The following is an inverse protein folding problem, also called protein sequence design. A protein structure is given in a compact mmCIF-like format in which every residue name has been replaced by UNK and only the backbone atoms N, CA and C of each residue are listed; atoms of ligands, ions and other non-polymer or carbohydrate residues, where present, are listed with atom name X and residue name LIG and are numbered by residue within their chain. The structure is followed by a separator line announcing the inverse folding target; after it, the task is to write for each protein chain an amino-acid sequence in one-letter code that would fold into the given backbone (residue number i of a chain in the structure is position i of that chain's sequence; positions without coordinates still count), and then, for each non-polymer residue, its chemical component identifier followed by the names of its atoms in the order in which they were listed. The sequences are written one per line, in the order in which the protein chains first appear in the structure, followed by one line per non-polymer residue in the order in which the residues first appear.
data_IF_109366655151
#
_entry.id   IF_109366655151
#
_cell.length_a   1.000
_cell.length_b   1.000
_cell.length_c   1.000
_cell.angle_alpha   90.00
_cell.angle_beta   90.00
_cell.angle_gamma   90.00
#
_symmetry.space_group_name_H-M   'P 1'
#
loop_
_entity.id
_entity.type
_entity.pdbx_description
1 polymer ?
#
# COMPACT_ATOMS: atom_id res chain seq x y z
N UNK A 1 -33.58 -39.95 17.06
CA UNK A 1 -32.73 -38.11 16.63
C UNK A 1 -32.54 -37.71 17.82
N UNK A 2 -34.01 -36.94 17.72
CA UNK A 2 -34.39 -35.44 18.78
C UNK A 2 -33.28 -36.05 20.33
N UNK A 3 -33.57 -37.54 20.73
CA UNK A 3 -32.76 -38.02 22.28
C UNK A 3 -31.52 -37.52 21.97
N UNK A 4 -30.85 -38.26 20.74
CA UNK A 4 -29.59 -37.54 20.99
C UNK A 4 -28.86 -36.50 20.12
N UNK A 5 -29.72 -35.77 19.92
CA UNK A 5 -29.39 -34.43 19.57
C UNK A 5 -29.56 -33.43 21.01
N UNK A 6 -29.93 -34.00 21.87
CA UNK A 6 -30.27 -33.29 22.82
C UNK A 6 -29.40 -33.45 24.02
N UNK A 7 -28.80 -34.98 24.07
CA UNK A 7 -27.35 -35.32 24.59
C UNK A 7 -26.19 -34.70 23.86
N UNK A 8 -26.06 -34.45 22.59
CA UNK A 8 -25.30 -33.70 22.00
C UNK A 8 -24.62 -32.38 22.47
N UNK A 9 -25.73 -31.71 22.59
CA UNK A 9 -25.53 -30.23 23.11
C UNK A 9 -25.06 -30.47 24.17
N UNK A 10 -25.51 -31.35 25.22
CA UNK A 10 -24.59 -31.61 26.60
C UNK A 10 -23.21 -31.87 26.65
N UNK A 11 -22.95 -33.25 25.98
CA UNK A 11 -22.10 -33.47 26.00
C UNK A 11 -21.25 -33.81 24.31
N UNK A 12 -20.60 -33.27 23.98
CA UNK A 12 -19.81 -34.01 22.48
C UNK A 12 -19.57 -35.53 22.44
N UNK A 13 -19.45 -36.26 23.49
CA UNK A 13 -19.03 -37.65 23.68
C UNK A 13 -20.40 -38.73 23.59
N UNK A 14 -21.45 -37.64 23.43
CA UNK A 14 -22.73 -38.67 22.97
C UNK A 14 -23.13 -38.92 21.85
N UNK A 15 -21.88 -37.98 20.63
CA UNK A 15 -22.11 -38.56 19.30
C UNK A 15 -21.47 -39.88 19.01
N UNK A 16 -20.50 -40.53 20.05
CA UNK A 16 -19.70 -41.42 19.66
C UNK A 16 -20.73 -43.19 20.13
N UNK A 17 -21.97 -42.54 20.89
CA UNK A 17 -23.09 -43.52 21.05
C UNK A 17 -23.92 -43.63 20.07
N UNK A 18 -24.26 -43.33 18.56
CA UNK A 18 -24.97 -42.86 18.42
C UNK A 18 -25.11 -44.53 17.33
N UNK A 19 -25.78 -44.78 16.69
CA UNK A 19 -26.38 -46.21 15.80
C UNK A 19 -25.89 -45.42 14.60
N UNK A 20 -25.58 -46.99 14.12
CA UNK A 20 -24.50 -46.69 12.35
C UNK A 20 -26.05 -46.31 11.33
N UNK A 21 -26.93 -46.82 11.75
CA UNK A 21 -28.25 -46.55 11.03
C UNK A 21 -28.38 -44.48 11.44
N UNK A 22 -28.20 -44.15 12.39
CA UNK A 22 -28.10 -42.26 12.42
C UNK A 22 -27.20 -41.42 11.91
N UNK A 23 -26.09 -42.48 11.79
CA UNK A 23 -24.56 -41.98 11.27
C UNK A 23 -24.54 -41.77 10.45
N UNK A 24 -25.35 -42.56 9.32
CA UNK A 24 -25.57 -42.54 7.58
C UNK A 24 -26.42 -41.41 7.72
N UNK A 25 -27.38 -40.78 8.36
CA UNK A 25 -28.56 -39.91 7.94
C UNK A 25 -27.85 -38.46 8.00
N UNK A 26 -28.02 -37.82 6.63
CA UNK A 26 -27.36 -36.45 6.51
C UNK A 26 -28.36 -35.48 6.88
N UNK A 27 -29.86 -35.93 7.27
CA UNK A 27 -30.77 -35.14 8.14
C UNK A 27 -30.38 -34.80 9.38
N UNK A 28 -29.91 -35.94 9.92
CA UNK A 28 -29.57 -36.12 11.03
C UNK A 28 -28.45 -34.95 11.60
N UNK A 29 -27.40 -35.12 10.79
CA UNK A 29 -26.06 -34.13 10.97
C UNK A 29 -26.37 -32.89 10.43
N UNK A 30 -27.00 -32.48 9.32
CA UNK A 30 -27.54 -30.94 9.03
C UNK A 30 -27.96 -30.52 10.22
N UNK A 31 -29.15 -31.16 11.06
CA UNK A 31 -29.23 -30.57 12.92
C UNK A 31 -28.31 -30.57 13.72
N UNK A 32 -27.13 -31.48 13.60
CA UNK A 32 -26.20 -31.68 14.45
C UNK A 32 -25.88 -30.02 14.15
N UNK A 33 -24.98 -30.06 13.10
CA UNK A 33 -24.51 -28.49 12.57
C UNK A 33 -25.43 -27.45 12.48
N UNK A 34 -26.33 -27.47 12.55
CA UNK A 34 -27.24 -26.18 12.89
C UNK A 34 -27.34 -25.65 14.09
N UNK A 35 -27.35 -27.00 15.15
CA UNK A 35 -27.86 -26.76 16.78
C UNK A 35 -26.57 -26.63 17.84
N UNK A 36 -25.13 -27.61 17.68
CA UNK A 36 -24.51 -27.17 18.21
C UNK A 36 -23.45 -26.14 18.07
N UNK A 37 -22.51 -25.69 18.99
CA UNK A 37 -21.73 -24.97 19.05
C UNK A 37 -20.50 -24.49 18.06
N UNK A 38 -20.25 -23.69 17.55
CA UNK A 38 -19.21 -23.42 16.20
C UNK A 38 -17.99 -24.25 16.64
N UNK A 39 -17.14 -24.53 17.62
CA UNK A 39 -16.15 -25.27 17.60
C UNK A 39 -16.46 -26.16 18.39
N UNK A 40 -17.15 -27.20 17.95
CA UNK A 40 -17.51 -29.03 18.49
C UNK A 40 -18.09 -29.38 17.25
N UNK A 41 -18.67 -28.89 16.13
CA UNK A 41 -19.74 -29.63 14.88
C UNK A 41 -18.38 -30.00 13.92
N UNK A 42 -17.57 -30.20 13.71
CA UNK A 42 -16.70 -30.06 12.70
C UNK A 42 -15.70 -31.37 12.89
N UNK A 43 -15.64 -31.12 14.33
CA UNK A 43 -14.34 -32.39 15.45
C UNK A 43 -15.09 -33.54 14.84
N UNK A 44 -16.72 -32.87 15.33
CA UNK A 44 -17.81 -34.15 15.46
C UNK A 44 -17.71 -34.91 14.44
N UNK A 45 -17.95 -34.12 13.46
CA UNK A 45 -18.20 -34.58 12.05
C UNK A 45 -17.17 -35.52 11.83
N UNK A 46 -16.15 -35.41 11.78
CA UNK A 46 -15.07 -35.76 11.24
C UNK A 46 -14.61 -37.13 12.52
N UNK A 47 -15.21 -37.02 13.29
CA UNK A 47 -14.85 -38.31 14.05
C UNK A 47 -15.64 -39.13 14.33
N UNK A 48 -17.21 -38.93 14.08
CA UNK A 48 -18.48 -39.72 14.03
C UNK A 48 -19.17 -39.58 12.84
N UNK A 49 -18.96 -38.96 12.08
CA UNK A 49 -19.87 -38.67 10.46
C UNK A 49 -19.36 -38.63 9.72
N UNK A 50 -20.15 -39.03 8.42
CA UNK A 50 -19.99 -39.90 7.00
C UNK A 50 -19.30 -38.38 6.48
N UNK A 51 -18.02 -38.91 6.66
CA UNK A 51 -17.10 -38.19 5.68
C UNK A 51 -17.28 -38.07 4.33
N UNK A 52 -17.31 -38.93 3.57
CA UNK A 52 -17.60 -39.35 2.59
C UNK A 52 -18.89 -38.66 1.82
N UNK A 53 -19.45 -38.88 2.76
CA UNK A 53 -21.33 -38.59 2.13
C UNK A 53 -21.07 -36.20 2.71
N UNK A 54 -20.52 -36.01 3.30
CA UNK A 54 -20.12 -34.76 3.24
C UNK A 54 -19.09 -33.85 2.03
N UNK A 55 -18.26 -34.58 1.78
CA UNK A 55 -17.71 -34.48 0.73
C UNK A 55 -18.61 -34.49 -0.33
N UNK A 56 -19.60 -35.37 -0.69
CA UNK A 56 -20.18 -34.54 -1.75
C UNK A 56 -22.04 -34.51 -1.90
N UNK A 57 -22.45 -34.13 -0.67
CA UNK A 57 -23.74 -34.03 -0.47
C UNK A 57 -23.41 -32.19 -0.62
N UNK A 58 -23.90 -31.60 -1.18
CA UNK A 58 -23.64 -30.08 -1.32
C UNK A 58 -24.81 -29.59 -0.52
N UNK A 59 -25.70 -29.58 -0.41
CA UNK A 59 -26.99 -28.91 0.57
C UNK A 59 -26.50 -29.20 2.04
N UNK A 60 -25.63 -30.51 2.71
CA UNK A 60 -25.05 -30.72 4.27
C UNK A 60 -23.64 -29.02 4.04
N UNK A 61 -23.01 -29.70 2.64
CA UNK A 61 -21.95 -28.58 2.82
C UNK A 61 -22.15 -26.90 3.15
N UNK A 62 -23.24 -26.40 2.36
CA UNK A 62 -23.86 -24.88 2.49
C UNK A 62 -24.02 -24.92 4.03
N UNK A 63 -24.91 -25.48 5.03
CA UNK A 63 -25.01 -25.46 6.32
C UNK A 63 -24.28 -25.63 7.10
N UNK A 64 -22.78 -26.23 6.79
CA UNK A 64 -21.39 -26.27 7.49
C UNK A 64 -20.56 -25.27 7.24
N UNK A 65 -20.94 -25.08 6.01
CA UNK A 65 -19.98 -23.56 5.68
C UNK A 65 -20.56 -22.19 6.14
N UNK A 66 -21.69 -22.08 5.98
CA UNK A 66 -22.56 -20.81 6.64
C UNK A 66 -21.79 -20.40 8.59
N UNK A 67 -21.52 -21.84 9.17
CA UNK A 67 -20.83 -22.14 10.77
C UNK A 67 -19.20 -21.96 10.46
N UNK A 68 -18.99 -22.41 9.47
CA UNK A 68 -17.39 -22.58 9.49
C UNK A 68 -16.65 -23.08 8.19
N UNK A 69 -16.26 -22.05 7.54
CA UNK A 69 -15.60 -21.91 6.35
C UNK A 69 -14.10 -23.19 5.77
N UNK A 70 -13.99 -23.32 6.77
CA UNK A 70 -12.58 -24.74 7.34
C UNK A 70 -13.51 -26.02 6.88
N UNK A 71 -14.48 -25.96 6.87
CA UNK A 71 -15.42 -27.57 7.02
C UNK A 71 -15.62 -27.62 5.15
N UNK A 72 -15.05 -26.42 4.47
CA UNK A 72 -15.04 -26.98 3.01
C UNK A 72 -13.83 -27.58 2.07
N UNK A 73 -12.79 -27.77 3.43
CA UNK A 73 -11.97 -28.84 3.43
C UNK A 73 -11.87 -30.06 3.57
N UNK A 74 -13.08 -30.24 4.09
CA UNK A 74 -13.55 -31.77 3.95
C UNK A 74 -14.31 -32.32 2.71
N UNK A 75 -14.63 -31.02 1.59
CA UNK A 75 -15.72 -30.93 0.83
C UNK A 75 -14.77 -32.42 -0.49
N UNK A 76 -15.49 -33.24 -1.28
CA UNK A 76 -14.81 -33.30 -2.81
C UNK A 76 -14.60 -32.59 -3.63
N UNK A 77 -13.53 -32.59 -4.12
CA UNK A 77 -13.79 -31.19 -5.38
C UNK A 77 -14.50 -30.92 -6.24
N UNK A 78 -15.47 -31.43 -6.50
CA UNK A 78 -16.63 -31.18 -6.88
C UNK A 78 -17.53 -30.05 -6.33
N UNK A 79 -17.62 -30.28 -4.87
CA UNK A 79 -18.56 -29.44 -4.02
C UNK A 79 -17.44 -28.25 -3.46
N UNK A 80 -15.99 -28.52 -3.38
CA UNK A 80 -15.38 -27.45 -2.68
C UNK A 80 -15.41 -26.39 -4.35
N UNK A 81 -15.64 -26.71 -5.50
CA UNK A 81 -15.70 -25.82 -6.81
C UNK A 81 -17.07 -25.79 -7.35
N UNK A 82 -17.85 -25.84 -6.54
CA UNK A 82 -19.68 -25.77 -6.77
C UNK A 82 -19.99 -24.00 -6.38
N UNK A 83 -20.10 -23.16 -7.44
CA UNK A 83 -20.16 -21.72 -7.49
C UNK A 83 -21.17 -21.07 -5.98
N UNK A 84 -22.24 -22.21 -5.76
CA UNK A 84 -23.13 -21.61 -4.77
C UNK A 84 -21.91 -21.80 -3.06
N UNK A 85 -21.89 -22.94 -3.30
CA UNK A 85 -20.63 -23.35 -1.73
C UNK A 85 -19.60 -22.56 -1.89
N UNK A 86 -18.99 -22.33 -3.13
CA UNK A 86 -17.72 -21.34 -2.63
C UNK A 86 -18.52 -19.78 -2.01
N UNK A 87 -19.16 -19.44 -2.85
CA UNK A 87 -19.86 -17.39 -2.76
C UNK A 87 -20.22 -18.18 -1.46
N UNK A 88 -20.99 -18.92 -1.02
CA UNK A 88 -21.55 -19.16 0.73
C UNK A 88 -20.47 -19.20 1.55
N UNK A 89 -19.29 -19.77 1.06
CA UNK A 89 -18.17 -19.50 2.07
C UNK A 89 -17.48 -18.31 2.42
N UNK A 90 -17.41 -17.59 0.78
CA UNK A 90 -16.38 -16.10 0.94
C UNK A 90 -17.62 -14.83 0.91
N UNK A 91 -18.85 -15.30 1.45
CA UNK A 91 -19.70 -13.93 2.15
C UNK A 91 -19.33 -14.04 3.32
N UNK A 92 -18.94 -14.82 4.37
CA UNK A 92 -18.35 -14.96 5.56
C UNK A 92 -17.03 -15.10 5.99
N UNK A 93 -16.26 -15.78 5.37
CA UNK A 93 -14.70 -14.95 5.25
C UNK A 93 -13.89 -15.21 4.26
N UNK A 94 -13.57 -14.74 3.53
CA UNK A 94 -12.23 -14.58 2.68
C UNK A 94 -11.34 -15.79 2.03
N UNK A 95 -10.83 -16.08 3.59
CA UNK A 95 -10.07 -17.33 4.35
C UNK A 95 -10.67 -18.71 3.67
N UNK A 96 -11.82 -18.69 3.30
CA UNK A 96 -12.55 -19.63 3.15
C UNK A 96 -11.92 -20.06 1.43
N UNK A 97 -11.45 -19.47 0.75
CA UNK A 97 -10.94 -19.43 -0.56
C UNK A 97 -9.74 -20.48 -0.56
N UNK A 98 -9.09 -20.72 0.32
CA UNK A 98 -7.81 -21.52 0.81
C UNK A 98 -8.72 -22.99 0.37
N UNK A 99 -9.52 -22.90 0.82
CA UNK A 99 -10.19 -24.83 0.62
C UNK A 99 -11.43 -25.17 -0.65
N UNK A 100 -11.23 -23.65 -1.60
CA UNK A 100 -12.08 -23.87 -3.13
C UNK A 100 -10.71 -24.96 -3.49
N UNK A 101 -11.48 -25.90 -4.74
CA UNK A 101 -11.03 -26.23 -5.55
C UNK A 101 -10.95 -25.32 -7.09
N UNK A 102 -11.90 -24.51 -7.14
CA UNK A 102 -11.94 -23.85 -8.24
C UNK A 102 -12.77 -22.66 -7.56
N UNK A 103 -12.00 -21.29 -7.91
CA UNK A 103 -12.33 -20.24 -7.87
C UNK A 103 -12.09 -19.20 -9.17
N UNK A 104 -13.87 -18.31 -9.14
CA UNK A 104 -14.33 -17.68 -10.19
C UNK A 104 -13.52 -16.57 -9.79
N UNK A 105 -13.87 -15.45 -10.94
CA UNK A 105 -13.53 -14.37 -10.49
C UNK A 105 -13.94 -13.74 -9.92
N UNK A 106 -15.54 -13.64 -9.57
CA UNK A 106 -16.22 -13.04 -9.11
C UNK A 106 -16.05 -13.49 -7.64
N UNK A 107 -15.77 -14.75 -7.00
CA UNK A 107 -15.67 -15.55 -6.02
C UNK A 107 -14.41 -14.51 -5.51
N UNK A 108 -13.37 -14.50 -6.09
CA UNK A 108 -12.12 -14.02 -5.90
C UNK A 108 -12.18 -12.56 -5.58
N UNK A 109 -12.66 -11.66 -6.07
CA UNK A 109 -13.48 -10.14 -6.01
C UNK A 109 -14.04 -9.91 -4.98
N UNK A 110 -15.17 -11.49 -4.55
CA UNK A 110 -15.71 -11.09 -3.27
C UNK A 110 -14.61 -11.23 -2.14
N UNK A 111 -13.97 -11.67 -2.04
CA UNK A 111 -12.67 -12.41 -1.27
C UNK A 111 -11.84 -10.87 -0.81
N UNK A 112 -10.89 -11.07 -2.02
CA UNK A 112 -10.28 -9.23 -2.16
C UNK A 112 -10.69 -8.09 -1.85
N UNK A 113 -12.90 -8.12 -1.63
CA UNK A 113 -12.82 -7.12 -1.53
C UNK A 113 -13.40 -7.11 0.19
N UNK A 114 -12.88 -8.06 1.15
CA UNK A 114 -13.02 -8.33 2.55
C UNK A 114 -11.32 -7.92 2.92
N UNK A 115 -10.27 -8.78 2.44
CA UNK A 115 -9.12 -8.89 2.60
C UNK A 115 -7.83 -8.99 1.63
N UNK A 116 -7.19 -8.05 1.34
CA UNK A 116 -6.14 -8.16 0.01
C UNK A 116 -5.62 -9.22 -0.32
N UNK A 117 -5.19 -9.74 1.31
CA UNK A 117 -4.31 -11.27 1.53
C UNK A 117 -5.29 -12.63 0.65
N UNK A 118 -6.42 -12.94 0.41
CA UNK A 118 -7.05 -13.24 -0.85
C UNK A 118 -6.59 -13.81 -1.75
N UNK A 119 -5.78 -12.32 -2.12
CA UNK A 119 -5.06 -12.74 -3.74
C UNK A 119 -4.22 -14.04 -3.72
N UNK A 120 -3.48 -14.11 -2.36
CA UNK A 120 -2.57 -15.59 -2.35
C UNK A 120 -2.81 -16.49 -2.92
N UNK A 121 -4.03 -16.98 -2.61
CA UNK A 121 -4.59 -18.03 -2.74
C UNK A 121 -5.28 -18.05 -4.33
N UNK A 122 -5.48 -17.65 -5.01
CA UNK A 122 -5.70 -16.53 -6.47
C UNK A 122 -4.61 -17.14 -7.30
N UNK A 123 -3.30 -16.19 -6.90
CA UNK A 123 -1.89 -16.39 -7.63
C UNK A 123 -1.51 -17.74 -7.60
N UNK A 124 -1.67 -18.40 -6.96
CA UNK A 124 -1.10 -19.95 -6.33
C UNK A 124 -2.17 -21.06 -7.07
N UNK A 125 -3.14 -20.44 -7.97
CA UNK A 125 -4.17 -21.54 -8.70
C UNK A 125 -4.09 -20.85 -10.33
N UNK A 126 -3.67 -19.85 -10.73
CA UNK A 126 -3.17 -19.73 -12.10
C UNK A 126 -2.12 -19.75 -12.59
N UNK A 127 -2.14 -20.57 -13.46
CA UNK A 127 -1.23 -20.63 -14.34
C UNK A 127 -0.56 -18.91 -14.89
N UNK A 128 0.49 -18.84 -15.40
CA UNK A 128 1.12 -17.10 -14.92
C UNK A 128 0.94 -15.85 -15.74
N UNK A 129 0.45 -15.06 -15.72
CA UNK A 129 0.27 -14.11 -15.85
C UNK A 129 -0.54 -13.32 -17.11
N UNK A 130 -1.83 -13.66 -16.52
CA UNK A 130 -2.72 -12.64 -17.75
C UNK A 130 -3.21 -11.70 -16.43
N UNK A 131 -2.78 -10.78 -16.96
CA UNK A 131 -3.01 -8.90 -16.66
C UNK A 131 -4.39 -9.05 -16.74
N UNK A 132 -5.23 -9.75 -17.55
CA UNK A 132 -6.56 -9.30 -18.12
C UNK A 132 -7.53 -9.65 -16.72
N UNK A 133 -8.00 -9.06 -16.20
CA UNK A 133 -8.57 -9.11 -14.58
C UNK A 133 -7.85 -8.32 -13.74
N UNK A 134 -6.60 -7.97 -13.56
CA UNK A 134 -5.46 -7.57 -12.54
C UNK A 134 -6.39 -6.34 -12.08
N UNK A 135 -6.82 -5.20 -13.25
CA UNK A 135 -6.80 -3.84 -12.96
C UNK A 135 -8.70 -3.68 -12.56
N UNK A 136 -9.45 -5.36 -12.41
CA UNK A 136 -10.40 -5.47 -11.56
C UNK A 136 -9.99 -5.31 -10.27
N UNK A 137 -9.20 -6.00 -9.99
CA UNK A 137 -9.06 -6.75 -8.63
C UNK A 137 -8.24 -5.44 -8.23
N UNK A 138 -7.45 -4.78 -8.70
CA UNK A 138 -6.74 -3.80 -7.94
C UNK A 138 -7.76 -2.34 -7.45
N UNK A 139 -8.84 -2.20 -8.75
CA UNK A 139 -10.00 -1.65 -8.26
C UNK A 139 -10.75 -1.67 -6.95
N UNK A 140 -10.95 -2.71 -6.73
CA UNK A 140 -11.26 -3.59 -5.15
C UNK A 140 -10.50 -3.42 -4.22
N UNK A 141 -9.57 -3.79 -4.45
CA UNK A 141 -8.68 -3.33 -3.21
C UNK A 141 -7.25 -3.40 -3.95
N UNK A 142 -6.33 -2.32 -3.69
CA UNK A 142 -5.49 -1.99 -4.06
C UNK A 142 -4.56 -2.20 -3.65
N UNK A 143 -4.61 -2.74 -2.45
CA UNK A 143 -3.57 -3.30 -0.91
C UNK A 143 -3.21 -4.57 -1.52
N UNK A 144 -3.79 -5.28 -2.95
CA UNK A 144 -3.15 -6.58 -3.15
C UNK A 144 -1.74 -6.27 -3.64
N UNK A 145 -1.14 -5.25 -3.90
CA UNK A 145 0.34 -5.19 -4.23
C UNK A 145 1.25 -5.25 -3.04
N UNK A 146 0.44 -5.67 -2.13
CA UNK A 146 1.77 -6.05 -0.92
C UNK A 146 1.97 -7.10 -1.10
N UNK A 147 1.28 -8.30 -1.45
CA UNK A 147 2.31 -9.25 -2.20
C UNK A 147 2.99 -9.19 -3.44
N UNK A 148 4.74 -9.77 -2.84
CA UNK A 148 5.30 -9.10 -3.51
C UNK A 148 5.77 -9.98 -4.88
N UNK A 149 4.54 -10.81 -5.03
CA UNK A 149 4.38 -10.93 -6.52
C UNK A 149 3.88 -9.85 -7.65
N UNK A 150 3.03 -9.09 -7.07
CA UNK A 150 2.49 -7.94 -7.98
C UNK A 150 3.41 -6.71 -7.44
N UNK A 151 3.36 -6.55 -6.14
CA UNK A 151 4.57 -5.36 -5.79
C UNK A 151 5.57 -5.06 -6.89
N UNK A 152 6.02 -6.52 -7.61
CA UNK A 152 6.95 -6.00 -8.44
C UNK A 152 6.95 -5.31 -9.74
N UNK A 153 5.23 -5.33 -10.28
CA UNK A 153 4.53 -5.58 -11.54
C UNK A 153 4.36 -4.01 -11.81
N UNK A 154 5.06 -3.32 -12.62
CA UNK A 154 4.72 -2.10 -12.65
C UNK A 154 3.55 -1.20 -12.87
N UNK A 155 2.82 -2.46 -13.91
CA UNK A 155 1.46 -1.79 -14.44
C UNK A 155 0.76 -1.81 -13.13
N UNK A 156 0.40 -2.96 -12.39
CA UNK A 156 -0.36 -3.21 -11.23
C UNK A 156 -0.07 -2.54 -10.44
N UNK A 157 1.52 -2.22 -10.11
CA UNK A 157 1.63 -0.93 -9.29
C UNK A 157 1.25 0.66 -9.63
N UNK A 158 1.34 0.36 -10.80
CA UNK A 158 0.76 1.74 -11.29
C UNK A 158 -0.66 2.31 -11.46
N UNK A 159 -1.46 0.98 -11.30
CA UNK A 159 -2.89 1.33 -11.27
C UNK A 159 -3.18 1.52 -9.83
N UNK A 160 -2.05 0.66 -8.76
CA UNK A 160 -2.74 0.75 -7.44
C UNK A 160 -2.34 2.11 -6.68
N UNK A 161 -1.04 3.28 -7.55
CA UNK A 161 -0.72 3.84 -6.71
C UNK A 161 -1.67 5.54 -7.00
N UNK A 162 -2.61 4.87 -8.17
CA UNK A 162 -3.01 6.19 -8.65
C UNK A 162 -4.79 6.48 -8.21
N UNK A 163 -4.35 5.36 -6.83
CA UNK A 163 -5.72 5.30 -5.89
C UNK A 163 -5.30 5.44 -4.59
N UNK A 164 -3.84 4.57 -4.15
CA UNK A 164 -3.50 5.32 -3.21
C UNK A 164 -2.29 5.56 -3.12
N UNK A 165 -1.58 6.63 -3.25
CA UNK A 165 -0.25 7.42 -3.43
C UNK A 165 0.98 6.21 -2.39
N UNK A 166 0.46 6.13 -1.33
CA UNK A 166 1.28 5.33 -0.33
C UNK A 166 1.59 4.26 -0.28
N UNK A 167 0.83 3.34 -1.54
CA UNK A 167 1.10 2.25 -1.61
C UNK A 167 2.94 2.08 -2.93
N UNK A 168 3.21 3.05 -2.99
CA UNK A 168 4.50 2.96 -3.19
C UNK A 168 5.36 2.58 -2.70
N UNK A 169 5.45 2.87 -1.11
CA UNK A 169 6.17 1.69 0.17
C UNK A 169 6.09 0.23 -0.27
N UNK A 170 5.45 -0.38 -1.11
CA UNK A 170 5.26 -1.76 -1.26
C UNK A 170 6.00 -1.71 -2.63
N UNK A 171 6.10 -1.09 -3.05
CA UNK A 171 7.14 -1.48 -4.79
C UNK A 171 8.60 -1.47 -3.94
N UNK A 172 8.94 -2.43 -5.41
CA UNK A 172 10.93 -2.56 -5.20
C UNK A 172 11.75 -1.38 -4.78
N UNK A 173 12.75 -1.33 -4.89
CA UNK A 173 13.43 -0.25 -5.06
C UNK A 173 13.64 -0.35 -6.34
N UNK A 174 13.51 -0.59 -7.28
CA UNK A 174 13.67 -0.01 -8.80
C UNK A 174 12.11 0.94 -9.28
N UNK A 175 11.16 0.19 -8.75
CA UNK A 175 10.09 1.34 -8.80
C UNK A 175 9.71 2.65 -8.19
N UNK A 176 10.59 2.61 -7.04
CA UNK A 176 10.64 3.55 -6.42
C UNK A 176 11.56 4.82 -6.66
N UNK A 177 12.55 4.13 -7.75
CA UNK A 177 13.25 4.99 -8.27
C UNK A 177 12.95 5.54 -9.82
N UNK A 178 11.57 4.73 -9.80
CA UNK A 178 10.86 4.79 -11.42
C UNK A 178 10.43 6.46 -11.20
N UNK A 179 10.80 7.76 -12.14
CA UNK A 179 10.20 9.14 -11.69
C UNK A 179 8.54 9.22 -12.49
N UNK A 180 7.75 8.33 -12.99
CA UNK A 180 6.99 8.34 -13.94
C UNK A 180 5.83 8.05 -12.67
N UNK A 181 5.96 6.50 -11.93
CA UNK A 181 5.53 6.00 -11.12
C UNK A 181 5.19 7.04 -9.85
N UNK A 182 6.43 7.16 -9.34
CA UNK A 182 6.71 8.53 -8.10
C UNK A 182 5.77 9.75 -8.08
N UNK A 183 5.77 10.42 -9.80
CA UNK A 183 5.05 11.57 -9.72
C UNK A 183 3.44 10.96 -9.87
N UNK A 184 2.93 10.02 -9.88
CA UNK A 184 1.58 9.43 -10.40
C UNK A 184 1.21 9.18 -8.86
N UNK A 185 1.84 8.56 -7.69
CA UNK A 185 2.11 8.85 -6.67
C UNK A 185 1.82 9.60 -5.90
N UNK A 186 2.81 10.83 -5.84
CA UNK A 186 2.68 12.22 -5.00
C UNK A 186 1.58 12.49 -5.52
N UNK A 187 0.85 12.99 -7.05
CA UNK A 187 -0.33 13.48 -7.33
C UNK A 187 -1.56 12.99 -6.68
N UNK A 188 -1.22 11.95 -5.93
CA UNK A 188 -2.57 11.15 -4.78
C UNK A 188 -1.84 12.01 -3.53
N UNK A 189 -0.94 11.85 -3.35
CA UNK A 189 -0.38 12.31 -1.51
C UNK A 189 0.94 12.49 -1.81
N UNK A 190 1.51 13.63 -1.19
CA UNK A 190 2.41 14.50 -0.97
C UNK A 190 3.39 13.68 -0.20
N UNK A 191 2.81 12.63 0.80
CA UNK A 191 4.12 11.70 1.66
C UNK A 191 4.84 10.88 0.91
N UNK A 192 3.65 10.82 -0.58
CA UNK A 192 4.31 9.47 -1.47
C UNK A 192 6.14 9.22 -1.10
N UNK A 193 6.42 11.04 -1.87
CA UNK A 193 7.32 11.70 -1.56
C UNK A 193 8.61 10.85 -0.83
N UNK A 194 8.28 10.80 0.52
CA UNK A 194 9.31 9.95 1.55
C UNK A 194 9.59 8.73 1.07
N UNK A 195 8.72 7.70 0.43
CA UNK A 195 9.11 6.79 -0.03
C UNK A 195 9.68 6.60 -1.72
N UNK A 196 10.15 7.71 -2.38
CA UNK A 196 11.10 7.62 -3.49
C UNK A 196 12.34 7.40 -2.87
N UNK A 197 13.45 7.43 -4.37
CA UNK A 197 14.57 7.45 -3.38
C UNK A 197 15.53 8.57 -3.13
N UNK A 198 16.27 8.35 -3.01
CA UNK A 198 17.55 9.95 -2.48
C UNK A 198 17.32 10.33 -3.95
N UNK A 199 17.69 10.24 -5.51
CA UNK A 199 17.59 10.69 -6.03
C UNK A 199 16.57 11.63 -6.91
N UNK A 200 15.38 11.22 -6.76
CA UNK A 200 14.23 11.51 -6.87
C UNK A 200 13.67 12.22 -5.73
N UNK A 201 14.22 12.28 -4.51
CA UNK A 201 14.23 13.12 -3.61
C UNK A 201 14.81 14.69 -3.80
N UNK A 202 15.42 14.78 -4.93
CA UNK A 202 16.22 16.11 -4.95
C UNK A 202 15.72 16.12 -6.50
N UNK A 203 15.13 15.92 -7.06
CA UNK A 203 13.97 15.99 -8.10
C UNK A 203 13.26 17.46 -8.12
N UNK A 204 13.34 18.38 -8.32
CA UNK A 204 12.85 20.23 -7.87
C UNK A 204 11.30 20.01 -8.20
N UNK A 205 11.20 19.32 -9.89
CA UNK A 205 9.97 18.88 -10.00
C UNK A 205 8.99 18.39 -9.29
N UNK A 206 9.11 16.75 -8.61
CA UNK A 206 8.45 16.37 -7.78
C UNK A 206 8.28 17.41 -6.94
N UNK A 207 9.44 17.40 -6.09
CA UNK A 207 9.39 18.32 -4.58
C UNK A 207 8.42 19.88 -4.79
N UNK A 208 8.51 20.14 -5.66
CA UNK A 208 7.56 21.28 -6.01
C UNK A 208 6.27 21.24 -5.95
N UNK A 209 6.03 19.74 -6.60
CA UNK A 209 4.28 19.31 -7.04
C UNK A 209 4.06 18.80 -5.35
N UNK A 210 4.88 18.36 -4.70
CA UNK A 210 4.45 17.41 -3.70
C UNK A 210 4.27 19.03 -2.23
N UNK A 211 5.33 20.02 -2.53
CA UNK A 211 5.26 21.51 -1.48
C UNK A 211 3.76 22.26 -2.28
N UNK A 212 3.26 22.01 -3.34
CA UNK A 212 2.13 22.37 -3.79
C UNK A 212 0.53 22.11 -2.83
N UNK A 213 1.15 20.78 -2.82
CA UNK A 213 0.26 20.06 -1.77
C UNK A 213 -0.38 20.40 -0.11
N UNK A 214 1.21 20.49 0.10
CA UNK A 214 1.54 20.67 1.84
C UNK A 214 2.77 21.10 1.74
N UNK A 215 3.04 22.25 2.64
CA UNK A 215 4.70 22.52 3.05
C UNK A 215 5.78 21.27 4.05
N UNK A 216 4.77 20.45 4.17
CA UNK A 216 5.58 19.28 5.37
C UNK A 216 6.57 18.43 4.46
N UNK A 217 5.76 18.58 2.98
CA UNK A 217 6.51 17.76 2.65
C UNK A 217 8.08 17.84 2.28
N UNK A 218 8.66 19.10 2.56
CA UNK A 218 9.89 19.35 2.84
C UNK A 218 10.69 18.42 3.36
N UNK A 219 10.40 18.18 4.45
CA UNK A 219 10.64 17.09 5.33
C UNK A 219 11.24 15.27 4.72
N UNK A 220 11.19 15.29 3.61
CA UNK A 220 11.27 14.18 2.85
C UNK A 220 12.62 14.66 1.97
N UNK A 221 12.34 15.93 1.04
CA UNK A 221 12.92 16.18 0.29
C UNK A 221 14.77 16.46 0.54
N UNK A 222 15.97 16.36 -0.14
CA UNK A 222 17.53 16.40 -0.15
C UNK A 222 17.81 16.99 0.86
N UNK A 223 18.96 17.26 1.29
CA UNK A 223 19.39 18.14 1.93
C UNK A 223 19.77 19.93 1.02
N UNK A 224 19.93 19.57 0.14
CA UNK A 224 20.35 20.33 -0.51
C UNK A 224 19.05 21.26 -0.97
N UNK A 225 18.23 20.83 -1.15
CA UNK A 225 16.90 21.09 -1.69
C UNK A 225 15.98 22.06 -0.29
N UNK A 226 16.43 21.49 1.19
CA UNK A 226 16.38 22.10 2.53
C UNK A 226 16.99 23.30 2.89
N UNK A 227 18.31 23.22 2.20
CA UNK A 227 19.25 24.44 1.89
C UNK A 227 18.62 25.43 0.90
N UNK A 228 17.65 25.28 0.03
CA UNK A 228 17.37 26.41 -1.00
C UNK A 228 16.08 27.03 -0.14
N UNK A 229 16.76 28.35 0.10
CA UNK A 229 15.91 29.88 0.65
C UNK A 229 14.32 29.65 0.24
N UNK A 230 14.49 29.46 -0.94
CA UNK A 230 13.28 29.60 -1.84
C UNK A 230 12.27 28.31 -1.89
N UNK A 231 12.64 27.48 -1.71
CA UNK A 231 12.22 26.27 -1.83
C UNK A 231 11.26 26.29 -0.23
N UNK A 232 11.75 26.28 0.81
CA UNK A 232 11.76 26.69 2.38
C UNK A 232 11.10 27.73 2.57
N UNK A 233 11.24 29.28 1.97
CA UNK A 233 9.99 29.92 2.12
C UNK A 233 8.45 29.43 1.14
N UNK A 234 8.56 28.68 0.04
CA UNK A 234 7.62 28.19 -0.70
C UNK A 234 6.98 27.32 0.23
N UNK A 235 7.54 26.35 0.97
CA UNK A 235 7.30 25.68 2.12
C UNK A 235 6.24 25.79 3.33
N UNK A 236 7.12 27.29 3.85
CA UNK A 236 6.40 27.66 5.02
C UNK A 236 5.26 28.71 5.15
N UNK A 237 5.39 29.31 3.88
CA UNK A 237 3.73 29.94 2.90
C UNK A 237 2.54 28.99 3.18
N UNK A 238 3.11 27.51 2.96
CA UNK A 238 1.80 26.53 3.20
C UNK A 238 1.44 26.02 4.42
N UNK A 239 2.51 25.74 5.26
CA UNK A 239 2.92 25.43 6.44
C UNK A 239 4.03 25.64 6.96
N UNK A 240 3.64 26.34 8.10
CA UNK A 240 4.53 27.12 8.73
C UNK A 240 5.74 26.21 9.60
N UNK A 241 4.95 25.26 10.22
CA UNK A 241 5.77 24.21 10.63
C UNK A 241 6.99 23.82 9.38
N UNK A 242 6.70 23.61 8.44
CA UNK A 242 7.75 23.37 7.63
C UNK A 242 9.01 24.07 8.13
N UNK A 243 9.43 25.18 8.60
CA UNK A 243 10.70 25.78 9.15
C UNK A 243 11.13 25.03 9.69
N UNK A 244 10.95 23.93 10.70
CA UNK A 244 11.64 23.02 11.37
C UNK A 244 12.62 22.05 10.22
N UNK A 245 12.26 21.55 8.84
CA UNK A 245 12.83 20.77 8.42
C UNK A 245 14.12 21.92 7.51
N UNK A 246 13.88 23.18 7.88
CA UNK A 246 15.10 24.03 6.89
C UNK A 246 16.46 23.27 7.33
N UNK A 247 17.11 23.69 6.49
CA UNK A 247 18.32 22.97 6.68
C UNK A 247 19.35 24.02 7.61
N UNK A 248 20.23 23.50 8.35
CA UNK A 248 20.99 24.06 9.10
C UNK A 248 21.86 25.04 8.21
N UNK A 249 22.36 25.46 7.52
CA UNK A 249 22.73 26.26 6.69
C UNK A 249 22.16 27.74 6.52
N UNK A 250 20.86 27.43 6.43
CA UNK A 250 20.08 28.51 6.03
C UNK A 250 19.72 29.08 7.71
N UNK A 251 20.22 28.44 8.45
CA UNK A 251 19.71 29.13 9.81
C UNK A 251 20.72 29.79 10.47
N UNK A 252 22.17 30.33 9.65
CA UNK A 252 23.18 30.80 9.98
C UNK A 252 23.23 31.99 9.21
N UNK A 253 22.37 32.04 8.12
CA UNK A 253 22.33 32.71 7.16
C UNK A 253 21.41 34.49 7.05
N UNK A 254 22.13 34.97 7.85
CA UNK A 254 21.18 36.34 7.97
C UNK A 254 20.52 37.14 6.92
N UNK A 255 20.64 36.54 5.76
CA UNK A 255 19.89 37.22 4.27
C UNK A 255 18.74 36.43 4.28
N UNK A 256 18.64 34.89 4.82
CA UNK A 256 17.48 34.61 4.92
C UNK A 256 16.39 35.08 5.88
N UNK A 257 17.21 35.10 6.82
CA UNK A 257 16.01 35.43 7.69
C UNK A 257 15.68 37.15 7.73
N UNK A 258 16.56 37.94 7.56
CA UNK A 258 15.97 38.90 6.59
C UNK A 258 14.41 38.73 5.93
N UNK A 259 14.60 38.18 4.75
CA UNK A 259 13.77 37.65 3.87
C UNK A 259 12.20 37.17 4.82
N UNK A 260 12.89 35.91 5.48
CA UNK A 260 11.74 35.63 6.46
C UNK A 260 10.90 36.23 7.32
N UNK A 261 11.92 37.46 8.20
CA UNK A 261 10.97 37.77 8.43
C UNK A 261 9.80 39.21 8.02
N UNK A 262 10.34 39.29 7.00
CA UNK A 262 9.96 40.38 5.98
C UNK A 262 8.38 39.68 5.15
N UNK A 263 8.69 37.92 5.17
CA UNK A 263 7.77 37.80 4.44
C UNK A 263 6.20 37.59 5.54
N UNK A 264 7.06 37.13 6.71
CA UNK A 264 5.87 36.38 7.36
C UNK A 264 5.71 37.16 9.03
N UNK A 265 6.03 38.64 8.58
CA UNK A 265 5.93 39.92 9.61
C UNK A 265 4.65 39.83 10.32
N UNK A 266 3.93 39.86 9.60
CA UNK A 266 2.20 39.74 10.60
C UNK A 266 1.53 38.33 10.74
N UNK A 267 2.64 37.51 11.05
CA UNK A 267 1.85 35.66 11.38
C UNK A 267 1.96 35.66 12.30
N UNK A 268 1.19 34.33 12.79
CA UNK A 268 1.44 33.75 14.21
C UNK A 268 2.83 32.94 14.40
N UNK A 269 3.29 32.91 13.40
CA UNK A 269 4.80 32.05 13.56
C UNK A 269 5.80 33.21 13.93
N UNK A 270 6.22 34.63 13.59
CA UNK A 270 6.58 35.49 14.05
C UNK A 270 6.59 35.75 15.23
N UNK A 271 5.19 35.65 15.69
CA UNK A 271 4.69 36.10 17.25
C UNK A 271 4.99 34.69 18.26
N UNK A 272 5.49 33.74 17.69
CA UNK A 272 5.75 33.02 18.00
C UNK A 272 7.05 32.81 18.54
N UNK A 273 7.79 32.85 17.73
CA UNK A 273 9.70 33.12 17.36
C UNK A 273 9.93 34.10 18.36
N UNK A 274 9.16 35.27 18.63
CA UNK A 274 9.21 36.65 19.42
C UNK A 274 9.43 36.21 21.01
N UNK A 275 8.30 35.14 21.20
CA UNK A 275 8.03 34.25 21.96
C UNK A 275 9.27 33.68 23.01
N UNK A 276 10.44 33.58 22.10
CA UNK A 276 11.80 32.75 22.46
C UNK A 276 11.54 31.17 21.80
N UNK A 277 10.61 30.70 21.61
CA UNK A 277 10.30 29.11 20.98
C UNK A 277 11.46 28.76 19.34
N UNK A 278 12.21 29.35 19.45
CA UNK A 278 13.34 29.20 18.17
C UNK A 278 14.46 29.59 18.00
N UNK A 279 15.56 28.61 18.12
CA UNK A 279 16.80 29.79 17.90
C UNK A 279 17.22 30.35 16.16
N UNK A 280 17.51 31.94 16.66
CA UNK A 280 17.64 32.50 15.82
C UNK A 280 19.23 32.49 15.20
N UNK A 281 19.41 33.14 13.90
CA UNK A 281 21.04 33.15 13.13
C UNK A 281 21.56 33.94 14.95
N UNK A 282 22.94 33.48 14.62
CA UNK A 282 23.81 34.12 15.72
C UNK A 282 24.59 35.75 15.22
N UNK A 283 24.04 36.29 16.04
CA UNK A 283 23.65 37.98 16.31
C UNK A 283 22.58 38.66 14.52
N UNK A 284 22.04 38.08 14.80
CA UNK A 284 20.27 38.54 14.21
C UNK A 284 19.42 38.80 15.30
N UNK A 285 18.68 39.75 15.39
CA UNK A 285 17.66 40.41 16.30
C UNK A 285 16.29 40.74 15.55
N UNK A 286 15.16 39.78 15.75
CA UNK A 286 14.01 40.51 15.27
C UNK A 286 13.89 41.94 15.55
N UNK A 287 12.81 42.83 14.65
CA UNK A 287 12.63 43.82 14.58
C UNK A 287 11.32 43.94 15.28
N UNK A 288 11.49 45.58 16.61
CA UNK A 288 10.17 45.11 17.17
C UNK A 288 8.71 45.41 16.86
N UNK A 289 8.12 44.79 18.11
CA UNK A 289 6.83 44.66 17.11
C UNK A 289 6.21 46.49 17.09
N UNK A 290 5.77 46.58 16.02
CA UNK A 290 5.58 47.61 15.44
C UNK A 290 6.11 48.50 14.77
N UNK A 291 7.36 47.88 13.98
CA UNK A 291 8.62 48.85 13.55
C UNK A 291 8.11 48.87 12.07
N UNK A 292 8.19 49.78 10.98
CA UNK A 292 7.96 50.04 9.74
C UNK A 292 9.13 49.30 9.03
N UNK A 293 8.62 48.54 8.22
CA UNK A 293 9.38 47.50 7.41
C UNK A 293 10.44 48.02 6.60
N UNK A 294 11.62 48.63 6.15
CA UNK A 294 12.21 49.37 5.05
C UNK A 294 11.91 48.99 4.15
N UNK A 295 12.29 49.34 3.18
CA UNK A 295 11.49 48.65 1.88
C UNK A 295 13.25 48.57 0.77
N UNK A 296 12.54 47.51 0.39
CA UNK A 296 13.69 46.75 -1.07
C UNK A 296 14.78 46.41 -0.65
N UNK A 297 14.94 45.13 0.01
CA UNK A 297 16.61 44.02 -0.15
C UNK A 297 16.60 43.21 -1.40
N UNK A 298 16.67 43.32 -2.47
CA UNK A 298 17.11 42.19 -3.53
C UNK A 298 16.21 40.99 -3.56
N UNK A 299 15.79 40.05 -4.61
CA UNK A 299 15.01 38.33 -4.27
C UNK A 299 16.53 38.11 -3.96
N UNK A 300 16.45 37.25 -3.14
CA UNK A 300 17.54 35.89 -2.47
C UNK A 300 17.68 35.53 -3.62
N UNK A 301 18.94 36.12 -4.15
CA UNK A 301 19.47 34.86 -5.30
C UNK A 301 19.35 33.16 -4.75
N UNK A 302 19.26 32.32 -5.54
CA UNK A 302 19.19 31.00 -5.59
C UNK A 302 20.73 30.86 -5.16
N UNK A 303 21.24 30.33 -4.43
CA UNK A 303 22.40 29.98 -4.20
C UNK A 303 22.03 28.63 -4.71
N UNK A 304 21.92 28.52 -6.25
CA UNK A 304 22.57 27.46 -7.24
C UNK A 304 24.38 27.28 -6.92
N UNK A 305 24.78 26.57 -5.45
CA UNK A 305 26.04 25.47 -6.03
C UNK A 305 26.31 25.36 -7.11
N UNK A 306 26.48 25.88 -8.19
CA UNK A 306 27.06 25.45 -9.30
C UNK A 306 27.84 23.98 -8.84
N UNK A 307 27.31 23.04 -9.61
CA UNK A 307 28.31 21.44 -9.27
C UNK A 307 29.34 22.14 -10.41
N UNK A 308 30.68 22.44 -9.63
CA UNK A 308 31.66 22.46 -10.47
C UNK A 308 31.61 21.12 -11.09
N UNK A 309 31.55 21.53 -12.38
CA UNK A 309 31.94 20.32 -13.73
C UNK A 309 33.64 20.10 -13.47
N UNK A 310 33.48 18.93 -12.95
CA UNK A 310 34.91 18.53 -12.63
C UNK A 310 35.67 18.68 -14.61
N UNK A 311 36.82 18.96 -14.68
CA UNK A 311 37.42 18.75 -16.13
C UNK A 311 36.58 17.41 -16.61
N UNK A 312 35.86 17.57 -17.67
CA UNK A 312 35.58 16.04 -18.25
C UNK A 312 35.68 17.11 -19.55
N UNK A 313 36.98 17.98 -20.04
CA UNK A 313 37.21 17.50 -21.46
C UNK A 313 37.64 15.96 -21.82
N UNK A 314 36.63 15.10 -21.72
CA UNK A 314 36.65 13.98 -22.33
C UNK A 314 36.65 14.14 -23.97
N UNK A 315 37.59 14.93 -24.92
CA UNK A 315 37.81 14.42 -26.23
C UNK A 315 37.50 12.88 -26.35
N UNK A 316 36.11 12.60 -27.19
CA UNK A 316 36.09 11.60 -27.48
C UNK A 316 37.39 11.02 -28.55
N UNK A 317 37.83 10.29 -28.42
CA UNK A 317 39.12 9.71 -29.38
C UNK A 317 38.43 9.81 -30.97
N UNK A 318 39.07 10.20 -31.72
CA UNK A 318 38.74 10.00 -33.16
C UNK A 318 38.63 8.58 -33.75
N UNK A 319 36.94 8.30 -34.62
CA UNK A 319 36.15 7.32 -34.81
C UNK A 319 37.34 6.71 -35.74
N UNK A 320 38.27 5.32 -35.32
CA UNK A 320 38.98 4.31 -36.30
C UNK A 320 38.21 4.68 -37.71
N UNK A 321 39.04 4.86 -38.82
CA UNK A 321 38.21 4.75 -40.20
C UNK A 321 38.14 3.32 -40.68
N UNK A 322 38.24 2.20 -40.54
CA UNK A 322 38.21 0.89 -40.36
C UNK A 322 37.24 0.30 -40.14
N UNK A 323 36.02 0.93 -39.49
CA UNK A 323 34.63 0.62 -39.86
C UNK A 323 33.69 1.07 -40.41
N UNK A 324 34.44 1.63 -41.67
CA UNK A 324 33.09 2.28 -42.57
C UNK A 324 33.10 1.17 -44.17
N UNK A 325 33.65 -0.14 -43.60
CA UNK A 325 33.41 -1.50 -44.53
C UNK A 325 32.88 -2.80 -44.21
N UNK A 326 32.00 -2.76 -42.99
CA UNK A 326 31.88 -3.48 -42.49
C UNK A 326 30.16 -3.35 -42.73
N UNK A 327 29.58 -1.97 -43.31
CA UNK A 327 27.96 -2.20 -43.23
C UNK A 327 27.09 -1.76 -44.72
N UNK A 328 28.64 -2.96 -45.14
CA UNK A 328 27.82 -3.31 -46.72
C UNK A 328 28.16 -4.61 -47.15
N UNK A 329 27.19 -5.90 -46.27
CA UNK A 329 27.19 -7.11 -46.62
C UNK A 329 26.55 -7.92 -45.91
N UNK A 330 25.44 -8.56 -46.21
CA UNK A 330 24.94 -9.84 -46.13
C UNK A 330 23.32 -9.23 -45.06
N UNK A 331 22.45 -10.32 -45.36
CA UNK A 331 21.58 -10.62 -47.00
C UNK A 331 20.17 -10.06 -46.52
#
# INVERSE_FOLDING_TARGET
AQFMLSATKLQKVALSYVSEKLRGDLSFWRTVIRELPEDGWHLAFVQYGPLDLLGADKKTMLEAVKRNVEALSYGSDVVRGDPEVVMEALKRDWKGAKYCSRLEVNSISKAIAQDWRAISSYLDLLEPWKIEGMAKLVKINPQIVRDPRLGKVHEVMTLAVKQNGLLLACGTKELRDDRDLVDAAISQTWRALGFASKRLRNDMALITKALKQDGLALQHASDEIRDNASMVIDAMKRNPAAFRFAGTCLHADNSFWEVLVRTFYDTAWIKWLQHGRGQLSPGFSLPEEGAPLKAKASPVKAKVSAVKAKDSTLRLPPLNPDLRKQATALP
#
